data_IF_402624767287
#
_entry.id   IF_402624767287
#
_cell.length_a   1.000
_cell.length_b   1.000
_cell.length_c   1.000
_cell.angle_alpha   90.00
_cell.angle_beta   90.00
_cell.angle_gamma   90.00
#
_symmetry.space_group_name_H-M   'P 1'
#
loop_
_entity.id
_entity.type
_entity.pdbx_description
1 polymer ?
#
# COMPACT_ATOMS: atom_id res chain seq x y z
N UNK A 1 9.24 -9.27 -4.19
CA UNK A 1 10.15 -9.17 -3.10
C UNK A 1 11.62 -9.20 -3.65
N UNK A 2 12.22 -10.32 -4.56
CA UNK A 2 13.15 -9.90 -4.59
C UNK A 2 14.04 -8.37 -5.34
N UNK A 3 12.96 -8.06 -5.88
CA UNK A 3 13.51 -6.51 -6.51
C UNK A 3 13.57 -5.13 -5.17
N UNK A 4 12.74 -5.69 -4.51
CA UNK A 4 13.10 -4.79 -2.87
C UNK A 4 13.97 -5.33 -2.25
N UNK A 5 14.60 -6.53 -2.05
CA UNK A 5 15.54 -7.05 -1.52
C UNK A 5 17.29 -6.91 -1.82
N UNK A 6 17.31 -6.68 -3.30
CA UNK A 6 18.23 -6.14 -3.86
C UNK A 6 18.68 -4.67 -3.63
N UNK A 7 17.62 -3.76 -3.28
CA UNK A 7 17.80 -2.60 -3.16
C UNK A 7 17.92 -2.00 -1.52
N UNK A 8 17.94 -3.31 -1.03
CA UNK A 8 17.58 -3.29 0.87
C UNK A 8 16.94 -2.37 0.93
N UNK A 9 15.56 -2.43 0.51
CA UNK A 9 14.38 -1.50 0.78
C UNK A 9 13.45 -2.58 1.71
N UNK A 10 13.21 -1.71 3.05
CA UNK A 10 12.53 -2.63 4.09
C UNK A 10 11.26 -2.39 3.59
N UNK A 11 10.31 -3.94 3.69
CA UNK A 11 8.97 -4.07 2.84
C UNK A 11 8.54 -4.94 4.05
N UNK A 12 7.13 -4.97 4.40
CA UNK A 12 6.22 -5.72 4.02
C UNK A 12 5.02 -6.19 3.72
N UNK A 13 4.69 -7.77 3.91
CA UNK A 13 4.18 -8.08 2.58
C UNK A 13 2.84 -8.86 3.32
N UNK A 14 1.57 -8.54 2.85
CA UNK A 14 0.45 -8.54 3.61
C UNK A 14 -0.72 -7.81 3.04
N UNK A 15 -2.07 -8.11 3.90
CA UNK A 15 -3.14 -7.96 3.67
C UNK A 15 -3.36 -6.36 3.41
N UNK A 16 -4.16 -5.52 2.87
CA UNK A 16 -4.17 -4.41 2.60
C UNK A 16 -5.64 -4.15 2.79
N UNK A 17 -6.78 -3.13 3.26
CA UNK A 17 -8.33 -2.73 2.67
C UNK A 17 -8.11 -1.42 1.62
N UNK A 18 -8.97 -2.15 0.73
CA UNK A 18 -9.27 -1.49 -0.19
C UNK A 18 -10.63 -0.64 0.42
N UNK A 19 -10.64 0.46 0.30
CA UNK A 19 -12.24 1.06 1.20
C UNK A 19 -12.60 2.42 0.23
N UNK A 20 -13.90 1.98 0.57
CA UNK A 20 -14.64 3.11 -0.35
C UNK A 20 -14.80 4.33 0.22
N UNK A 21 -14.69 4.44 1.42
CA UNK A 21 -14.95 5.13 3.26
C UNK A 21 -13.71 5.60 3.47
N UNK A 22 -13.15 7.17 2.67
CA UNK A 22 -11.95 7.66 3.43
C UNK A 22 -12.49 8.73 4.65
N UNK A 23 -13.56 9.01 4.79
CA UNK A 23 -14.06 9.99 6.20
C UNK A 23 -15.54 8.94 6.63
N UNK A 24 -15.39 8.03 7.33
CA UNK A 24 -16.45 7.33 8.42
C UNK A 24 -16.54 7.99 9.85
N UNK A 25 -17.86 7.34 9.97
CA UNK A 25 -18.48 7.95 11.29
C UNK A 25 -18.14 6.81 12.35
N UNK A 26 -17.69 5.84 12.02
CA UNK A 26 -17.00 4.27 13.45
C UNK A 26 -15.58 4.96 13.33
N UNK A 27 -15.46 5.14 14.54
CA UNK A 27 -14.04 5.69 14.70
C UNK A 27 -13.14 5.02 15.00
N UNK A 28 -13.57 3.33 15.59
CA UNK A 28 -13.03 2.21 15.43
C UNK A 28 -13.01 1.42 14.22
N UNK A 29 -13.23 1.67 13.30
CA UNK A 29 -13.12 0.97 11.88
C UNK A 29 -12.47 -0.04 11.44
N UNK A 30 -10.81 1.37 11.87
CA UNK A 30 -9.52 1.09 11.34
C UNK A 30 -8.95 -0.01 12.63
N UNK A 31 -8.92 -0.30 13.83
CA UNK A 31 -9.14 -1.04 14.70
C UNK A 31 -9.82 -2.56 14.85
N UNK A 32 -10.52 -2.83 13.87
CA UNK A 32 -11.22 -3.91 14.16
C UNK A 32 -10.19 -4.25 12.77
N UNK A 33 -10.16 -3.52 11.94
CA UNK A 33 -9.27 -4.18 10.39
C UNK A 33 -8.00 -5.16 10.99
N UNK A 34 -7.04 -3.74 12.12
CA UNK A 34 -5.98 -3.84 12.62
C UNK A 34 -6.06 -5.44 13.24
N UNK A 35 -6.80 -5.70 13.77
CA UNK A 35 -7.28 -6.73 14.64
C UNK A 35 -6.88 -7.81 13.58
N UNK A 36 -7.57 -8.07 12.58
CA UNK A 36 -7.27 -8.92 11.17
C UNK A 36 -6.33 -9.26 10.49
N UNK A 37 -5.12 -8.53 10.78
CA UNK A 37 -3.46 -8.63 10.27
C UNK A 37 -4.10 -7.69 9.48
N UNK A 38 -4.80 -6.67 9.12
CA UNK A 38 -4.55 -5.64 7.48
C UNK A 38 -3.67 -4.53 7.94
N UNK A 39 -2.85 -4.56 7.24
CA UNK A 39 -1.34 -3.72 7.49
C UNK A 39 -1.97 -2.11 7.34
N UNK A 40 -2.53 -1.60 6.01
CA UNK A 40 -2.66 -0.33 5.71
C UNK A 40 -4.14 -0.83 4.82
N UNK A 41 -4.31 0.89 5.02
CA UNK A 41 -5.86 1.72 3.74
C UNK A 41 -5.21 1.77 2.97
N UNK A 42 -6.17 1.48 1.75
CA UNK A 42 -5.83 2.55 0.14
C UNK A 42 -7.35 1.72 -0.54
N UNK A 43 -7.66 2.90 -1.71
CA UNK A 43 -8.67 2.92 -2.18
C UNK A 43 -8.67 1.76 -3.53
N UNK A 44 -8.24 1.42 -4.15
CA UNK A 44 -7.45 0.91 -5.67
C UNK A 44 -6.96 -0.74 -5.78
N UNK A 45 -6.64 -1.27 -4.83
CA UNK A 45 -6.00 -2.59 -5.01
C UNK A 45 -7.05 -3.90 -5.37
N UNK A 46 -8.26 -4.04 -4.47
CA UNK A 46 -9.12 -4.49 -4.81
C UNK A 46 -9.78 -4.53 -6.11
N UNK A 47 -10.05 -3.35 -6.71
CA UNK A 47 -10.36 -3.27 -7.86
C UNK A 47 -9.10 -3.77 -9.34
N UNK A 48 -7.74 -3.50 -8.75
CA UNK A 48 -7.22 -3.79 -9.93
C UNK A 48 -6.63 -5.14 -9.55
N UNK A 49 -6.61 -5.92 -8.65
CA UNK A 49 -6.67 -7.31 -8.45
C UNK A 49 -7.45 -8.31 -9.27
N UNK A 50 -8.90 -7.59 -9.10
CA UNK A 50 -10.43 -8.11 -9.48
C UNK A 50 -10.40 -8.03 -11.09
N UNK A 51 -9.92 -6.76 -11.85
CA UNK A 51 -9.62 -6.49 -13.26
C UNK A 51 -8.72 -7.45 -13.68
N UNK A 52 -7.75 -7.52 -13.17
CA UNK A 52 -6.22 -8.43 -13.88
C UNK A 52 -6.54 -9.84 -13.65
N UNK A 53 -7.01 -10.81 -12.40
CA UNK A 53 -7.54 -11.71 -13.10
C UNK A 53 -8.92 -12.23 -13.83
N UNK A 54 -9.63 -10.63 -13.97
CA UNK A 54 -10.58 -10.97 -15.20
C UNK A 54 -10.27 -11.33 -16.74
N UNK A 55 -9.08 -10.32 -16.86
CA UNK A 55 -8.61 -10.23 -18.44
C UNK A 55 -7.51 -11.01 -18.53
N UNK A 56 -7.03 -11.99 -17.49
CA UNK A 56 -5.75 -12.79 -17.62
C UNK A 56 -4.56 -12.46 -17.30
N UNK A 57 -4.58 -11.29 -17.03
CA UNK A 57 -3.27 -10.13 -16.55
C UNK A 57 -2.95 -10.23 -15.01
N UNK A 58 -1.54 -10.06 -15.51
CA UNK A 58 -0.51 -9.44 -13.86
C UNK A 58 -0.77 -8.38 -13.46
N UNK A 59 -1.12 -8.15 -11.86
CA UNK A 59 -0.98 -7.23 -11.39
C UNK A 59 0.00 -7.46 -9.84
N UNK A 60 0.32 -6.37 -9.21
CA UNK A 60 0.97 -5.65 -8.05
C UNK A 60 0.45 -4.12 -7.70
N UNK A 61 0.45 -4.69 -6.09
CA UNK A 61 -0.19 -3.17 -5.36
C UNK A 61 1.21 -2.87 -4.97
N UNK A 62 2.07 -2.04 -4.39
CA UNK A 62 2.78 -1.54 -3.69
C UNK A 62 2.56 -0.54 -3.85
N UNK A 63 2.94 0.31 -1.99
CA UNK A 63 2.23 0.91 -1.38
C UNK A 63 3.58 1.39 -0.42
N UNK A 64 3.51 3.26 -0.28
CA UNK A 64 4.54 3.60 0.70
C UNK A 64 3.47 3.92 1.63
N UNK A 65 3.78 4.16 3.16
CA UNK A 65 3.24 4.18 4.19
C UNK A 65 3.69 6.26 4.01
N UNK A 66 2.45 6.87 4.08
CA UNK A 66 2.24 8.47 4.00
C UNK A 66 1.78 8.48 5.34
N UNK A 67 0.84 8.17 6.34
CA UNK A 67 0.16 8.36 7.19
C UNK A 67 -0.19 7.67 8.29
N UNK A 68 -0.27 7.57 9.62
CA UNK A 68 -0.85 6.42 10.33
C UNK A 68 -2.01 7.43 10.93
N UNK A 69 -3.34 7.10 10.82
CA UNK A 69 -4.16 7.72 11.67
C UNK A 69 -4.07 7.33 12.89
N UNK A 70 -3.84 5.54 13.49
CA UNK A 70 -4.41 5.91 14.67
C UNK A 70 -3.11 6.29 15.76
N UNK A 71 -1.94 6.71 15.44
CA UNK A 71 -1.28 7.47 15.92
C UNK A 71 -1.12 8.98 15.50
N UNK A 72 -1.61 9.29 14.51
CA UNK A 72 -1.73 10.93 14.37
C UNK A 72 -0.22 11.32 13.57
N UNK A 73 0.30 10.35 13.10
CA UNK A 73 1.31 10.82 12.55
C UNK A 73 1.31 10.76 11.34
N UNK A 74 1.85 11.78 10.14
CA UNK A 74 1.91 12.29 8.62
C UNK A 74 3.29 12.57 8.24
N UNK A 75 3.98 12.32 6.76
CA UNK A 75 4.85 12.70 6.30
C UNK A 75 4.70 13.70 6.07
N UNK A 76 5.85 15.24 6.09
CA UNK A 76 5.62 16.35 5.66
C UNK A 76 5.40 16.69 3.97
N UNK A 77 5.21 17.13 3.34
CA UNK A 77 4.75 18.08 2.20
C UNK A 77 6.31 17.11 1.25
N UNK A 78 7.27 17.97 1.84
CA UNK A 78 8.72 17.35 1.01
C UNK A 78 9.07 15.91 0.57
N UNK A 79 9.03 15.19 2.25
CA UNK A 79 9.11 13.79 2.42
C UNK A 79 8.04 13.05 1.43
N UNK A 80 6.94 13.35 1.07
CA UNK A 80 5.85 12.91 0.25
C UNK A 80 6.20 13.28 -1.11
N UNK A 81 6.98 14.21 -1.91
CA UNK A 81 7.61 14.32 -2.59
C UNK A 81 8.68 13.45 -2.93
N UNK A 82 9.93 13.27 -2.29
CA UNK A 82 10.71 12.75 -2.67
C UNK A 82 11.75 11.22 -1.87
N UNK A 83 10.15 11.21 -0.91
CA UNK A 83 10.47 9.87 -0.23
C UNK A 83 10.34 8.59 -0.65
N UNK A 84 9.02 8.64 -2.15
CA UNK A 84 8.79 7.32 -2.39
C UNK A 84 9.88 7.19 -4.01
N UNK A 85 10.78 7.34 -4.12
CA UNK A 85 11.64 7.16 -5.16
C UNK A 85 11.84 5.62 -4.82
N UNK A 86 12.05 5.25 -3.62
CA UNK A 86 12.69 3.35 -3.28
C UNK A 86 12.00 2.62 -4.22
N UNK A 87 9.90 3.10 -3.62
CA UNK A 87 8.88 2.21 -4.16
C UNK A 87 8.37 2.08 -5.49
N UNK A 88 8.59 3.15 -6.56
CA UNK A 88 8.43 3.72 -8.19
C UNK A 88 10.52 2.59 -8.25
N UNK A 89 11.35 2.71 -7.69
CA UNK A 89 12.50 1.94 -8.68
C UNK A 89 12.20 0.24 -8.47
N UNK A 90 11.47 -0.36 -7.32
CA UNK A 90 11.30 -1.55 -6.98
C UNK A 90 10.33 -1.50 -8.11
N UNK A 91 9.21 -1.07 -8.41
CA UNK A 91 7.67 -1.35 -9.24
C UNK A 91 8.62 -1.48 -10.71
N UNK A 92 9.42 -0.45 -11.27
CA UNK A 92 9.93 -0.68 -12.55
C UNK A 92 10.69 -1.89 -12.46
N UNK A 93 11.86 -2.76 -11.77
CA UNK A 93 12.56 -3.56 -11.32
C UNK A 93 11.40 -4.85 -11.58
N UNK A 94 10.27 -4.85 -11.02
CA UNK A 94 9.07 -5.76 -10.92
C UNK A 94 8.61 -5.90 -12.43
N UNK A 95 8.31 -4.61 -12.98
CA UNK A 95 7.60 -4.78 -14.31
C UNK A 95 8.20 -5.37 -15.17
N UNK A 96 9.89 -5.09 -15.17
CA UNK A 96 10.90 -5.31 -16.42
C UNK A 96 11.05 -6.86 -16.24
N UNK A 97 10.73 -7.73 -15.08
CA UNK A 97 11.32 -9.27 -15.52
C UNK A 97 10.68 -10.02 -15.83
#
# INVERSE_FOLDING_TARGET
>A
VESAEEQRAHVVVGNVLSSDVFYGDDADALKKWKKMGVLAVEMEAAALYMNAARCGGKALCILTISDCPLTGESLPAKERETGFNSMINIALKAATR
#
